data_IF_767322186349
#
_entry.id   IF_767322186349
#
_cell.length_a   1.000
_cell.length_b   1.000
_cell.length_c   1.000
_cell.angle_alpha   90.00
_cell.angle_beta   90.00
_cell.angle_gamma   90.00
#
_symmetry.space_group_name_H-M   'P 1'
#
loop_
_entity.id
_entity.type
_entity.pdbx_description
1 polymer ?
#
# COMPACT_ATOMS: atom_id res chain seq x y z
N UNK A 1 -14.49 -11.51 18.76
CA UNK A 1 -15.09 -10.78 17.97
C UNK A 1 -14.37 -9.82 17.00
N UNK A 2 -13.28 -8.88 17.53
CA UNK A 2 -12.37 -8.38 16.78
C UNK A 2 -11.75 -8.96 15.67
N UNK A 3 -11.23 -9.96 16.16
CA UNK A 3 -10.17 -10.36 15.37
C UNK A 3 -10.94 -11.40 13.95
N UNK A 4 -12.61 -11.60 14.14
CA UNK A 4 -13.35 -11.97 13.38
C UNK A 4 -13.44 -10.81 12.38
N UNK A 5 -13.41 -9.63 12.70
CA UNK A 5 -13.98 -8.23 12.38
C UNK A 5 -12.60 -7.66 10.98
N UNK A 6 -11.60 -7.96 11.82
CA UNK A 6 -10.32 -7.54 11.06
C UNK A 6 -9.98 -8.46 9.98
N UNK A 7 -10.38 -10.22 10.91
CA UNK A 7 -9.75 -11.08 9.34
C UNK A 7 -10.54 -10.72 7.93
N UNK A 8 -12.67 -10.13 7.81
CA UNK A 8 -13.04 -9.47 7.33
C UNK A 8 -12.62 -8.55 5.93
N UNK A 9 -11.99 -7.65 7.19
CA UNK A 9 -11.33 -6.46 6.44
C UNK A 9 -10.41 -5.46 7.13
N UNK A 10 -9.12 -5.85 7.34
CA UNK A 10 -8.08 -4.79 8.20
C UNK A 10 -8.08 -3.37 7.96
N UNK A 11 -8.58 -2.70 7.05
CA UNK A 11 -8.94 -1.53 6.83
C UNK A 11 -9.73 -1.18 7.82
N UNK A 12 -11.44 -1.68 8.01
CA UNK A 12 -12.08 -1.07 9.07
C UNK A 12 -11.16 -0.42 10.33
N UNK A 13 -11.33 0.32 11.06
CA UNK A 13 -11.37 1.22 12.30
C UNK A 13 -12.27 0.29 12.91
N UNK A 14 -12.04 -0.02 14.04
CA UNK A 14 -12.13 -0.68 15.39
C UNK A 14 -12.46 0.20 16.38
N UNK A 15 -13.43 0.06 17.27
CA UNK A 15 -12.97 1.37 18.72
C UNK A 15 -13.75 0.31 19.53
N UNK A 16 -13.17 -0.15 20.50
CA UNK A 16 -13.61 -1.00 21.86
C UNK A 16 -14.35 -0.32 22.53
N UNK A 17 -15.34 -0.60 23.22
CA UNK A 17 -16.13 0.35 24.51
C UNK A 17 -16.14 -1.06 25.39
N UNK A 18 -15.80 -0.20 26.93
CA UNK A 18 -15.80 -1.40 28.18
C UNK A 18 -16.40 -0.62 29.11
N UNK A 19 -17.57 -1.22 29.86
CA UNK A 19 -17.69 -1.07 31.14
C UNK A 19 -16.64 -1.38 32.29
N UNK A 20 -15.91 -2.65 32.11
CA UNK A 20 -15.09 -3.43 32.87
C UNK A 20 -13.93 -3.55 32.15
N UNK A 21 -12.68 -2.46 32.34
CA UNK A 21 -11.72 -2.11 31.55
C UNK A 21 -10.48 -2.57 32.57
N UNK A 22 -9.90 -3.51 32.46
CA UNK A 22 -8.50 -3.46 33.27
C UNK A 22 -7.31 -3.03 32.02
N UNK A 23 -6.14 -2.27 32.29
CA UNK A 23 -5.03 -2.20 31.13
C UNK A 23 -4.64 -3.29 30.40
N UNK A 24 -4.64 -4.24 31.07
CA UNK A 24 -4.56 -5.47 30.16
C UNK A 24 -5.21 -5.72 28.86
N UNK A 25 -6.41 -5.65 28.86
CA UNK A 25 -7.61 -5.92 28.08
C UNK A 25 -7.54 -5.16 26.92
N UNK A 26 -7.40 -3.78 27.20
CA UNK A 26 -6.88 -2.42 26.42
C UNK A 26 -5.62 -2.82 25.50
N UNK A 27 -4.42 -3.14 26.40
CA UNK A 27 -3.35 -3.50 25.89
C UNK A 27 -3.49 -4.63 24.58
N UNK A 28 -4.09 -5.52 25.44
CA UNK A 28 -4.19 -6.47 24.32
C UNK A 28 -5.62 -6.48 22.67
N UNK A 29 -6.41 -5.43 23.36
CA UNK A 29 -7.17 -5.07 22.49
C UNK A 29 -6.22 -4.23 21.03
N UNK A 30 -5.48 -3.44 21.62
CA UNK A 30 -4.95 -2.94 20.58
C UNK A 30 -4.18 -3.71 19.63
N UNK A 31 -3.46 -4.77 20.58
CA UNK A 31 -2.79 -5.36 19.79
C UNK A 31 -2.96 -6.71 19.08
N UNK A 32 -4.24 -6.38 19.51
CA UNK A 32 -4.95 -7.45 18.65
C UNK A 32 -5.69 -6.60 16.89
N UNK A 33 -5.52 -5.39 16.92
CA UNK A 33 -5.67 -4.48 15.89
C UNK A 33 -6.79 -3.74 15.73
N UNK A 34 -7.70 -3.68 17.31
CA UNK A 34 -7.87 -2.46 17.27
C UNK A 34 -7.18 -1.10 17.61
N UNK A 35 -8.28 -0.06 17.02
CA UNK A 35 -8.12 1.40 16.27
C UNK A 35 -7.76 1.83 17.79
N UNK A 36 -8.90 2.19 18.50
CA UNK A 36 -8.59 2.94 19.99
C UNK A 36 -9.21 1.97 21.08
N UNK A 37 -9.55 1.82 22.26
CA UNK A 37 -9.83 1.46 22.89
C UNK A 37 -10.26 2.64 24.04
N UNK A 38 -11.67 2.64 24.49
CA UNK A 38 -12.36 3.46 25.69
C UNK A 38 -13.08 2.55 26.50
N UNK A 39 -13.07 2.97 27.95
CA UNK A 39 -13.33 2.67 28.82
C UNK A 39 -14.75 3.78 29.71
N UNK A 40 -16.31 2.83 29.64
CA UNK A 40 -17.22 3.77 30.57
C UNK A 40 -17.12 4.14 32.06
N UNK A 41 -17.51 5.33 32.82
CA UNK A 41 -17.88 6.24 31.78
C UNK A 41 -17.07 7.16 31.03
N UNK A 42 -17.32 7.52 29.57
CA UNK A 42 -16.23 8.59 29.10
C UNK A 42 -17.27 9.46 28.22
N UNK A 43 -16.24 10.60 28.61
CA UNK A 43 -16.44 11.92 27.39
C UNK A 43 -16.69 11.80 26.31
N UNK A 44 -18.20 12.72 25.75
CA UNK A 44 -18.79 12.48 24.69
C UNK A 44 -17.66 13.48 23.52
N UNK A 45 -16.38 14.48 23.99
CA UNK A 45 -15.41 14.98 23.06
C UNK A 45 -14.86 14.01 22.87
N UNK A 46 -13.96 12.97 24.02
CA UNK A 46 -13.27 12.06 23.83
C UNK A 46 -13.40 11.44 23.18
N UNK A 47 -15.19 10.56 22.98
CA UNK A 47 -15.42 9.67 22.00
C UNK A 47 -15.05 9.99 20.41
N UNK A 48 -15.85 11.25 20.18
CA UNK A 48 -16.15 11.73 19.32
C UNK A 48 -14.88 12.63 18.12
N UNK A 49 -13.61 12.40 19.00
CA UNK A 49 -12.36 12.62 18.57
C UNK A 49 -11.50 11.16 17.95
N UNK A 50 -12.08 10.20 18.88
CA UNK A 50 -11.80 8.90 18.62
C UNK A 50 -12.31 8.32 17.04
N UNK A 51 -13.69 8.82 16.83
CA UNK A 51 -14.52 8.75 15.70
C UNK A 51 -13.68 9.56 14.82
N UNK A 52 -13.48 10.84 14.69
CA UNK A 52 -13.08 11.46 13.84
C UNK A 52 -11.89 11.36 12.99
N UNK A 53 -10.79 10.61 14.13
CA UNK A 53 -9.30 9.88 13.75
C UNK A 53 -9.40 8.94 12.89
N UNK A 54 -10.66 7.50 13.26
CA UNK A 54 -11.11 6.64 12.69
C UNK A 54 -11.36 7.17 11.11
N UNK A 55 -12.50 8.00 11.17
CA UNK A 55 -13.09 7.97 9.63
C UNK A 55 -12.10 8.54 8.68
N UNK A 56 -10.94 9.35 9.63
CA UNK A 56 -9.83 10.24 8.62
C UNK A 56 -8.88 8.80 8.21
N UNK A 57 -8.80 7.94 9.15
CA UNK A 57 -7.43 6.99 8.77
C UNK A 57 -8.27 6.08 7.70
N UNK A 58 -9.70 5.86 8.01
CA UNK A 58 -10.29 4.78 6.72
C UNK A 58 -10.12 5.73 5.50
N UNK A 59 -10.29 6.84 5.25
CA UNK A 59 -10.72 7.54 3.99
C UNK A 59 -9.36 8.02 3.36
N UNK A 60 -8.18 8.15 3.89
CA UNK A 60 -6.60 8.06 3.77
C UNK A 60 -6.51 6.73 3.23
N UNK A 61 -6.11 5.86 4.04
CA UNK A 61 -6.29 4.55 3.19
C UNK A 61 -6.91 3.87 2.01
N UNK A 62 -8.06 4.37 2.08
CA UNK A 62 -8.88 4.00 0.45
C UNK A 62 -8.61 4.97 -0.92
N UNK A 63 -8.25 6.30 -0.29
CA UNK A 63 -7.17 7.42 -1.08
C UNK A 63 -6.49 6.64 -1.34
N UNK A 64 -5.25 5.88 -0.78
CA UNK A 64 -4.13 5.57 -1.15
C UNK A 64 -4.29 4.65 -2.30
N UNK A 65 -5.33 3.79 -1.59
CA UNK A 65 -5.44 2.27 -2.79
C UNK A 65 -6.48 2.72 -3.69
N UNK A 66 -6.97 3.47 -3.80
CA UNK A 66 -7.80 4.54 -4.98
C UNK A 66 -6.79 4.89 -6.05
N UNK A 67 -5.99 4.94 -5.45
CA UNK A 67 -4.89 6.24 -6.53
C UNK A 67 -3.74 4.79 -6.56
N UNK A 68 -3.03 4.16 -6.01
CA UNK A 68 -2.37 3.22 -5.95
C UNK A 68 -3.11 1.99 -7.72
N UNK A 69 -4.49 1.55 -7.38
CA UNK A 69 -5.17 1.09 -8.56
C UNK A 69 -5.25 1.87 -9.60
N UNK A 70 -5.30 3.52 -9.64
CA UNK A 70 -5.32 4.09 -10.77
C UNK A 70 -4.20 3.88 -11.40
N UNK A 71 -2.96 4.09 -10.94
CA UNK A 71 -1.40 3.88 -11.20
C UNK A 71 -1.31 2.61 -11.84
N UNK A 72 -1.93 1.12 -11.15
CA UNK A 72 -1.22 0.32 -11.95
C UNK A 72 -2.03 -0.09 -13.09
N UNK A 73 -3.20 0.04 -13.31
CA UNK A 73 -3.87 0.02 -14.70
C UNK A 73 -3.26 0.38 -16.14
N UNK A 74 -2.23 1.24 -15.54
CA UNK A 74 -1.58 2.04 -17.20
C UNK A 74 -0.22 1.90 -17.16
N UNK A 75 0.30 1.21 -17.02
CA UNK A 75 1.30 0.29 -16.93
C UNK A 75 1.85 -0.86 -17.97
N UNK A 76 0.82 -1.47 -17.72
CA UNK A 76 0.84 -2.69 -18.97
C UNK A 76 1.62 -2.65 -19.91
N UNK A 77 2.62 -3.62 -20.21
CA UNK A 77 3.29 -3.63 -21.60
C UNK A 77 2.43 -4.01 -22.88
N UNK A 78 1.84 -3.28 -23.22
CA UNK A 78 0.98 -3.62 -24.86
C UNK A 78 1.68 -4.13 -25.82
N UNK A 79 1.21 -5.36 -26.69
CA UNK A 79 1.65 -5.57 -27.84
C UNK A 79 2.06 -7.01 -27.87
N UNK A 80 1.66 -8.06 -28.97
CA UNK A 80 2.38 -9.22 -29.37
C UNK A 80 3.69 -9.07 -30.22
N UNK A 81 3.99 -8.50 -30.90
CA UNK A 81 5.20 -8.03 -31.32
C UNK A 81 6.38 -9.37 -30.85
N UNK A 82 6.80 -9.77 -31.69
CA UNK A 82 8.14 -10.31 -30.88
C UNK A 82 9.28 -10.09 -30.57
N UNK A 83 9.24 -8.89 -30.08
CA UNK A 83 10.26 -8.00 -29.96
C UNK A 83 9.98 -7.61 -28.41
N UNK A 84 8.65 -7.65 -28.26
CA UNK A 84 7.75 -7.12 -26.71
C UNK A 84 7.72 -8.51 -26.34
N UNK A 85 7.50 -9.37 -26.54
CA UNK A 85 7.42 -10.79 -26.33
C UNK A 85 8.98 -11.32 -25.33
N UNK A 86 10.00 -11.14 -26.19
CA UNK A 86 11.75 -10.74 -26.05
C UNK A 86 12.02 -10.14 -24.79
N UNK A 87 11.12 -8.70 -24.92
CA UNK A 87 11.53 -7.84 -23.29
C UNK A 87 10.97 -8.45 -22.33
N UNK A 88 9.78 -8.82 -22.48
CA UNK A 88 8.67 -9.30 -21.19
C UNK A 88 9.85 -10.79 -20.39
N UNK A 89 10.27 -11.67 -21.36
CA UNK A 89 10.88 -12.62 -20.77
C UNK A 89 12.27 -12.02 -20.23
N UNK A 90 13.16 -10.63 -20.48
CA UNK A 90 13.88 -10.02 -20.46
C UNK A 90 13.52 -9.90 -18.76
N UNK A 91 12.48 -9.05 -18.84
CA UNK A 91 11.68 -8.85 -17.49
C UNK A 91 12.05 -9.56 -16.62
N UNK A 92 11.09 -10.31 -16.67
CA UNK A 92 11.23 -11.96 -15.80
C UNK A 92 12.58 -12.24 -15.24
N UNK A 93 13.65 -12.61 -16.23
CA UNK A 93 14.66 -13.02 -15.70
C UNK A 93 15.29 -11.46 -14.79
N UNK A 94 15.51 -10.51 -14.95
CA UNK A 94 16.07 -9.16 -14.39
C UNK A 94 15.46 -8.66 -13.09
N UNK A 95 14.32 -9.54 -12.94
CA UNK A 95 13.45 -8.71 -11.83
C UNK A 95 13.91 -10.06 -10.43
N UNK A 96 14.71 -11.40 -11.15
CA UNK A 96 15.54 -12.11 -10.17
C UNK A 96 16.46 -11.47 -9.19
N UNK A 97 17.16 -10.63 -10.39
CA UNK A 97 18.30 -10.58 -10.33
C UNK A 97 18.39 -9.09 -9.13
N UNK A 98 19.88 -9.19 -8.14
CA UNK A 98 19.73 -8.21 -7.70
C UNK A 98 21.44 -6.82 -8.19
N UNK A 99 21.19 -7.07 -9.44
CA UNK A 99 21.75 -6.39 -10.47
C UNK A 99 21.63 -4.88 -10.41
N UNK A 100 22.23 -3.81 -11.67
CA UNK A 100 21.76 -2.84 -11.43
C UNK A 100 21.34 -3.20 -13.18
N UNK A 101 20.68 -1.96 -13.43
CA UNK A 101 19.79 -2.39 -14.60
C UNK A 101 19.92 -1.12 -15.65
N UNK A 102 20.16 -1.11 -16.65
CA UNK A 102 20.53 0.15 -17.79
C UNK A 102 19.56 -0.48 -18.38
N UNK A 103 18.20 0.68 -19.06
CA UNK A 103 17.39 0.70 -20.22
C UNK A 103 17.75 1.76 -20.83
N UNK A 104 18.34 1.07 -22.60
CA UNK A 104 18.28 2.07 -23.01
C UNK A 104 16.94 1.95 -24.37
N UNK A 105 16.68 3.44 -25.53
CA UNK A 105 15.48 3.43 -26.20
C UNK A 105 15.52 4.89 -26.59
N UNK A 106 14.73 4.79 -27.51
CA UNK A 106 14.23 6.63 -27.74
C UNK A 106 13.18 7.13 -26.86
N UNK A 107 13.10 8.22 -26.63
CA UNK A 107 12.06 9.06 -25.63
C UNK A 107 10.76 8.35 -26.65
N UNK A 108 10.06 8.36 -25.52
CA UNK A 108 8.41 7.83 -25.45
C UNK A 108 8.39 5.94 -25.51
N UNK A 109 9.18 5.67 -25.89
CA UNK A 109 9.62 4.17 -25.90
C UNK A 109 8.68 3.07 -24.83
N UNK A 110 8.47 3.75 -24.12
CA UNK A 110 8.48 3.23 -21.93
C UNK A 110 9.35 2.62 -21.23
N UNK A 111 10.63 3.19 -21.39
CA UNK A 111 11.57 2.93 -20.55
C UNK A 111 10.86 2.61 -19.15
N UNK A 112 10.55 4.33 -18.69
CA UNK A 112 9.84 3.76 -17.07
C UNK A 112 8.77 2.61 -16.88
N UNK A 113 8.04 2.08 -18.11
CA UNK A 113 7.24 1.45 -17.87
C UNK A 113 7.87 -0.22 -17.68
N UNK A 114 8.90 -0.67 -18.23
CA UNK A 114 9.92 -1.39 -18.44
C UNK A 114 10.68 -1.10 -16.51
N UNK A 115 11.16 -0.13 -16.33
CA UNK A 115 11.78 -0.21 -14.76
C UNK A 115 10.78 -0.29 -13.77
N UNK A 116 9.40 -0.13 -13.79
CA UNK A 116 8.28 -0.07 -13.02
C UNK A 116 8.01 -1.36 -12.97
N UNK A 117 7.59 -2.48 -14.29
CA UNK A 117 7.97 -3.97 -14.07
C UNK A 117 8.44 -4.74 -13.42
N UNK A 118 9.94 -4.24 -14.18
CA UNK A 118 10.96 -5.17 -13.15
C UNK A 118 10.82 -5.01 -11.50
N UNK A 119 10.73 -3.50 -10.85
CA UNK A 119 10.49 -3.20 -9.37
C UNK A 119 9.10 -4.52 -8.86
N UNK A 120 8.33 -4.20 -10.21
CA UNK A 120 6.86 -5.37 -9.38
C UNK A 120 7.41 -6.49 -9.63
N UNK A 121 8.33 -7.11 -9.55
CA UNK A 121 8.29 -8.53 -9.81
C UNK A 121 9.77 -9.11 -9.67
N UNK A 122 10.37 -8.17 -8.66
CA UNK A 122 11.17 -8.16 -7.90
C UNK A 122 10.97 -8.89 -6.79
N UNK A 123 12.06 -9.35 -5.76
CA UNK A 123 11.72 -9.40 -4.12
C UNK A 123 11.84 -8.01 -3.51
N UNK A 124 11.75 -6.72 -4.17
CA UNK A 124 11.99 -5.48 -3.68
C UNK A 124 10.58 -4.74 -3.77
N UNK A 125 8.94 -5.51 -4.52
CA UNK A 125 8.09 -5.22 -4.97
C UNK A 125 7.58 -4.74 -3.77
N UNK A 126 7.60 -4.52 -2.97
CA UNK A 126 6.93 -3.66 -1.58
C UNK A 126 8.06 -2.61 -0.73
N UNK A 127 8.87 -2.16 -1.72
CA UNK A 127 9.45 -1.19 -0.94
C UNK A 127 8.90 -0.50 -1.86
N UNK A 128 9.99 0.98 -1.74
CA UNK A 128 9.43 2.19 -2.47
C UNK A 128 10.32 2.21 -3.82
N UNK A 129 9.38 2.94 -4.92
CA UNK A 129 9.73 2.81 -6.10
C UNK A 129 9.91 4.49 -6.70
N UNK A 130 11.27 4.85 -6.25
CA UNK A 130 11.31 6.13 -6.57
C UNK A 130 11.88 6.68 -8.02
N UNK A 131 11.25 7.57 -8.82
CA UNK A 131 12.09 8.06 -10.25
C UNK A 131 12.53 9.24 -9.58
N UNK A 132 13.73 9.60 -10.31
CA UNK A 132 14.22 10.75 -10.32
C UNK A 132 15.09 11.13 -11.89
N UNK A 133 14.55 12.24 -12.76
CA UNK A 133 14.29 12.32 -13.37
C UNK A 133 15.89 13.61 -13.74
N UNK A 134 16.93 13.17 -14.37
CA UNK A 134 17.78 13.88 -14.20
C UNK A 134 17.44 15.09 -15.02
N UNK A 135 17.01 15.31 -15.75
CA UNK A 135 16.60 16.36 -16.59
C UNK A 135 15.83 17.59 -16.32
N UNK A 136 15.35 17.48 -15.15
CA UNK A 136 14.58 18.38 -14.02
C UNK A 136 15.45 18.88 -13.04
N UNK A 137 16.24 18.03 -12.74
CA UNK A 137 17.37 18.39 -11.22
C UNK A 137 18.36 19.42 -11.76
N UNK A 138 18.06 20.89 -11.79
CA UNK A 138 18.99 22.08 -12.03
C UNK A 138 19.16 22.06 -10.59
#
# INVERSE_FOLDING_TARGET
>A
MLSHIKKKNKDVPVIIISGHANIEMAVKSLKSGAFEFIQKPFDQERLMNFINRAVENFRLKNQNKELETKLFHSFELIGNSQNIEKIKDQILKLSTSESRIFINGPTGSGKELIARKIHKLSKREKGPFVILNGALLD
#
